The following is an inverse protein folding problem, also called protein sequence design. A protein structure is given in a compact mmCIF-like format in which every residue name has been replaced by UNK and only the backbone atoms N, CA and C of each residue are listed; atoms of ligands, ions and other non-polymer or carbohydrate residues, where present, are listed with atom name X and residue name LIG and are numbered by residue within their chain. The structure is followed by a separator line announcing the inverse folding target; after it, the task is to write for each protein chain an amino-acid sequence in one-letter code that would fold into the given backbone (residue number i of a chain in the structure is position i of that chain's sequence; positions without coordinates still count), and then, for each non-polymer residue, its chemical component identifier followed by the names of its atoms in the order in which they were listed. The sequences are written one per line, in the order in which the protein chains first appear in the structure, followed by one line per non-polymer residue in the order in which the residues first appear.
data_IF_800517072421
#
_entry.id   IF_800517072421
#
_cell.length_a   1.000
_cell.length_b   1.000
_cell.length_c   1.000
_cell.angle_alpha   90.00
_cell.angle_beta   90.00
_cell.angle_gamma   90.00
#
_symmetry.space_group_name_H-M   'P 1'
#
loop_
_entity.id
_entity.type
_entity.pdbx_description
1 polymer ?
#
# COMPACT_ATOMS: atom_id res chain seq x y z
N UNK A 1 -12.93 -43.69 34.91
CA UNK A 1 -12.01 -43.43 33.91
C UNK A 1 -13.08 -42.07 33.71
N UNK A 2 -12.27 -40.53 33.48
CA UNK A 2 -13.13 -39.56 33.84
C UNK A 2 -13.21 -39.27 32.30
N UNK A 3 -14.74 -39.03 32.19
CA UNK A 3 -14.92 -38.33 30.92
C UNK A 3 -14.90 -36.63 31.17
N UNK A 4 -13.86 -36.37 29.82
CA UNK A 4 -13.93 -35.16 29.72
C UNK A 4 -14.77 -34.40 28.42
N UNK A 5 -15.85 -34.13 28.75
CA UNK A 5 -16.57 -32.87 27.74
C UNK A 5 -16.17 -32.48 26.99
N UNK A 6 -15.12 -32.30 25.85
CA UNK A 6 -14.63 -31.09 25.14
C UNK A 6 -15.93 -30.08 24.67
N UNK A 7 -16.21 -28.65 24.95
CA UNK A 7 -16.98 -27.88 24.58
C UNK A 7 -17.02 -27.74 22.59
N UNK A 8 -17.21 -28.40 22.05
CA UNK A 8 -16.89 -28.20 20.56
C UNK A 8 -18.13 -27.34 20.05
N UNK A 9 -17.39 -26.23 19.26
CA UNK A 9 -18.12 -25.21 19.01
C UNK A 9 -18.42 -26.16 17.31
N UNK A 10 -20.01 -26.24 17.42
CA UNK A 10 -20.77 -26.41 16.44
C UNK A 10 -20.62 -25.31 15.13
N UNK A 11 -20.38 -25.67 14.27
CA UNK A 11 -20.46 -24.54 13.08
C UNK A 11 -21.41 -25.09 11.87
N UNK A 12 -21.84 -26.61 12.47
CA UNK A 12 -23.02 -26.83 10.97
C UNK A 12 -23.80 -26.36 10.82
N UNK A 13 -24.39 -25.60 11.35
CA UNK A 13 -25.56 -24.16 11.11
C UNK A 13 -24.75 -23.27 10.16
N UNK A 14 -23.92 -23.12 10.04
CA UNK A 14 -23.04 -21.44 9.45
C UNK A 14 -22.94 -22.10 8.24
N UNK A 15 -22.60 -23.36 7.49
CA UNK A 15 -22.19 -24.09 6.15
C UNK A 15 -23.23 -23.72 5.53
N UNK A 16 -23.01 -22.78 4.08
CA UNK A 16 -23.42 -22.87 3.18
C UNK A 16 -23.26 -23.73 1.78
N UNK A 17 -23.76 -24.80 1.57
CA UNK A 17 -23.47 -25.82 0.95
C UNK A 17 -23.34 -24.98 -0.54
N UNK A 18 -22.81 -25.08 -1.39
CA UNK A 18 -22.70 -24.80 -3.31
C UNK A 18 -22.15 -25.93 -4.33
N UNK A 19 -22.55 -26.52 -5.26
CA UNK A 19 -21.77 -27.14 -5.87
C UNK A 19 -20.76 -26.37 -6.78
N UNK A 20 -19.76 -27.02 -6.77
CA UNK A 20 -17.93 -27.31 -7.19
C UNK A 20 -18.39 -26.98 -8.80
N UNK A 21 -17.80 -25.46 -8.91
CA UNK A 21 -18.03 -25.55 -10.20
C UNK A 21 -16.65 -25.13 -10.45
N UNK A 22 -16.29 -26.09 -11.63
CA UNK A 22 -14.42 -25.70 -11.96
C UNK A 22 -14.41 -24.62 -12.96
N UNK A 23 -13.18 -23.90 -12.59
CA UNK A 23 -12.92 -22.83 -12.97
C UNK A 23 -12.74 -22.99 -14.58
N UNK A 24 -13.86 -22.56 -15.59
CA UNK A 24 -13.43 -22.92 -16.91
C UNK A 24 -12.17 -21.74 -17.35
N UNK A 25 -11.95 -22.63 -18.59
CA UNK A 25 -10.28 -22.40 -19.02
C UNK A 25 -9.70 -20.81 -19.47
N UNK A 26 -11.26 -20.07 -19.29
CA UNK A 26 -11.37 -18.72 -19.74
C UNK A 26 -11.71 -17.78 -18.45
N UNK A 27 -12.02 -17.98 -17.09
CA UNK A 27 -11.93 -17.20 -16.41
C UNK A 27 -10.70 -16.30 -15.67
N UNK A 28 -10.61 -15.34 -16.98
CA UNK A 28 -10.03 -14.04 -16.47
C UNK A 28 -10.55 -14.00 -14.97
N UNK A 29 -9.23 -14.42 -13.77
CA UNK A 29 -9.17 -14.25 -12.73
C UNK A 29 -10.32 -13.00 -12.07
N UNK A 30 -11.98 -13.42 -11.64
CA UNK A 30 -12.28 -11.91 -11.20
C UNK A 30 -11.56 -11.68 -10.17
N UNK A 31 -10.70 -10.84 -9.91
CA UNK A 31 -10.41 -10.33 -8.72
C UNK A 31 -11.47 -10.42 -7.94
N UNK A 32 -11.37 -10.93 -6.33
CA UNK A 32 -12.23 -11.15 -5.35
C UNK A 32 -12.68 -9.62 -5.71
N UNK A 33 -14.02 -9.24 -5.66
CA UNK A 33 -14.71 -7.71 -6.25
C UNK A 33 -14.02 -7.43 -5.04
N UNK A 34 -13.17 -6.17 -5.75
CA UNK A 34 -12.30 -5.29 -4.79
C UNK A 34 -13.77 -4.10 -4.16
N UNK A 35 -13.29 -4.32 -2.57
CA UNK A 35 -14.61 -3.10 -1.68
C UNK A 35 -13.54 -2.02 -2.29
N UNK A 36 -13.91 -0.94 -2.83
CA UNK A 36 -13.32 0.52 -3.19
C UNK A 36 -12.85 0.99 -1.62
N UNK A 37 -14.05 0.96 -0.92
CA UNK A 37 -14.45 1.59 0.58
C UNK A 37 -13.34 0.26 1.49
N UNK A 38 -13.04 -0.59 1.46
CA UNK A 38 -12.08 -1.37 2.45
C UNK A 38 -10.77 -0.75 2.15
N UNK A 39 -10.73 -0.96 0.29
CA UNK A 39 -8.78 -0.81 0.08
C UNK A 39 -8.56 0.61 0.14
N UNK A 40 -9.46 1.77 0.24
CA UNK A 40 -9.46 2.75 0.14
C UNK A 40 -9.47 3.15 1.88
N UNK A 41 -10.05 2.98 3.09
CA UNK A 41 -9.75 2.75 3.77
C UNK A 41 -8.17 2.31 4.77
N UNK A 42 -7.72 0.99 3.89
CA UNK A 42 -6.78 0.26 4.39
C UNK A 42 -5.48 1.41 4.17
N UNK A 43 -5.70 1.79 2.38
CA UNK A 43 -4.49 2.01 2.25
C UNK A 43 -4.18 3.62 2.77
N UNK A 44 -5.33 4.68 3.05
CA UNK A 44 -5.30 5.86 3.65
C UNK A 44 -5.11 5.58 5.31
N UNK A 45 -5.39 4.63 6.06
CA UNK A 45 -4.65 4.12 7.23
C UNK A 45 -2.76 3.49 7.18
N UNK A 46 -2.53 3.22 6.11
CA UNK A 46 -1.23 2.72 5.81
C UNK A 46 -0.20 4.03 5.77
N UNK A 47 -1.30 4.88 5.23
CA UNK A 47 -0.50 6.08 4.39
C UNK A 47 -0.01 6.79 5.82
N UNK A 48 -1.44 7.22 6.55
CA UNK A 48 -1.29 7.92 8.00
C UNK A 48 -0.50 7.52 8.85
N UNK A 49 -0.09 6.11 9.03
CA UNK A 49 0.77 5.19 9.93
C UNK A 49 1.81 5.50 9.01
N UNK A 50 2.27 5.49 7.94
CA UNK A 50 3.72 5.63 7.28
C UNK A 50 4.53 7.35 7.71
N UNK A 51 3.45 8.54 7.47
CA UNK A 51 3.56 9.81 7.73
C UNK A 51 3.67 9.89 9.46
N UNK A 52 3.22 8.94 10.21
CA UNK A 52 3.51 9.14 11.64
C UNK A 52 4.89 8.14 12.24
N UNK A 53 5.37 7.29 11.47
CA UNK A 53 6.85 7.03 11.51
C UNK A 53 7.72 7.94 11.10
N UNK A 54 7.43 8.15 10.33
CA UNK A 54 8.18 8.87 9.42
C UNK A 54 8.37 10.53 10.18
N UNK A 55 7.85 11.20 10.67
CA UNK A 55 7.54 12.35 11.71
C UNK A 55 8.43 11.79 12.69
N UNK A 56 7.83 10.69 13.57
CA UNK A 56 8.69 10.48 14.60
C UNK A 56 10.57 9.55 14.39
N UNK A 57 10.70 9.75 13.61
CA UNK A 57 11.75 9.31 12.85
C UNK A 57 12.66 10.46 12.43
N UNK A 58 12.39 11.19 12.09
CA UNK A 58 12.94 12.71 11.91
C UNK A 58 12.83 13.00 13.53
N UNK A 59 11.96 13.14 14.62
CA UNK A 59 12.26 13.60 15.83
C UNK A 59 13.44 13.27 16.62
N UNK A 60 13.38 11.83 16.39
CA UNK A 60 14.75 11.14 17.01
C UNK A 60 15.81 11.68 16.14
N UNK A 61 16.14 12.11 14.59
CA UNK A 61 17.71 12.40 14.67
C UNK A 61 18.22 13.44 15.26
N UNK A 62 19.32 13.16 15.95
CA UNK A 62 19.89 13.94 16.32
C UNK A 62 20.56 15.03 15.38
N UNK A 63 20.47 15.73 14.83
CA UNK A 63 20.65 16.70 13.55
C UNK A 63 21.68 17.58 14.07
N UNK A 64 23.27 17.38 13.05
CA UNK A 64 24.28 18.11 13.66
C UNK A 64 24.01 19.60 13.15
N UNK A 65 24.50 20.43 14.22
CA UNK A 65 24.67 21.53 14.34
C UNK A 65 24.84 22.49 12.91
N UNK A 66 23.97 22.69 12.26
CA UNK A 66 23.79 23.84 10.91
C UNK A 66 23.24 22.76 10.16
N UNK A 67 22.89 21.82 9.82
CA UNK A 67 22.38 21.23 9.28
C UNK A 67 20.74 21.18 9.09
N UNK A 68 20.23 21.50 7.95
CA UNK A 68 18.27 22.03 8.01
C UNK A 68 18.19 20.51 8.12
N UNK A 69 16.29 20.39 8.83
CA UNK A 69 15.64 19.50 8.84
C UNK A 69 15.69 18.90 7.12
N UNK A 70 15.10 17.85 6.88
CA UNK A 70 14.41 17.10 5.30
C UNK A 70 13.25 17.73 5.33
N UNK A 71 13.00 18.27 4.22
CA UNK A 71 11.55 19.15 3.97
C UNK A 71 10.73 17.98 3.31
N UNK A 72 10.82 16.84 3.48
CA UNK A 72 9.74 15.72 2.95
C UNK A 72 10.06 14.23 3.49
N UNK A 73 9.35 13.40 3.14
CA UNK A 73 9.57 12.26 3.55
C UNK A 73 9.87 11.25 2.58
N UNK A 74 10.28 10.31 2.43
CA UNK A 74 10.57 9.02 1.49
C UNK A 74 9.05 7.91 2.18
N UNK A 75 8.53 6.95 1.39
CA UNK A 75 7.45 6.35 1.01
C UNK A 75 7.89 5.42 0.53
N UNK A 76 7.61 4.09 0.31
CA UNK A 76 7.65 2.69 -0.14
C UNK A 76 6.36 2.54 -0.43
N UNK A 77 5.85 2.69 -1.97
CA UNK A 77 4.68 2.49 -2.81
C UNK A 77 5.12 0.95 -3.60
N UNK A 78 4.02 -0.60 -3.21
CA UNK A 78 3.96 -1.58 -3.44
C UNK A 78 2.88 -1.54 -4.54
N UNK A 79 3.08 -1.84 -5.79
CA UNK A 79 2.10 -1.60 -6.91
C UNK A 79 1.11 -3.22 -7.03
N UNK A 80 0.19 -3.15 -7.52
CA UNK A 80 -0.32 -4.85 -7.38
C UNK A 80 0.01 -5.74 -8.35
N UNK A 81 0.23 -7.26 -8.35
CA UNK A 81 1.01 -7.62 -9.40
C UNK A 81 0.55 -7.76 -10.23
N UNK A 82 1.07 -7.57 -11.76
CA UNK A 82 0.85 -7.86 -12.64
C UNK A 82 0.44 -6.27 -13.09
N UNK A 83 0.17 -5.08 -12.52
CA UNK A 83 0.05 -4.10 -12.69
C UNK A 83 1.42 -3.15 -13.72
N UNK A 84 1.05 -2.39 -14.96
CA UNK A 84 2.24 -1.93 -15.80
C UNK A 84 2.62 -0.71 -15.13
N UNK A 85 3.53 0.06 -15.64
CA UNK A 85 4.38 0.86 -15.48
C UNK A 85 3.37 2.00 -14.74
N UNK A 86 3.18 2.44 -14.03
CA UNK A 86 2.54 3.57 -12.96
C UNK A 86 3.73 4.67 -12.33
N UNK A 87 3.49 5.65 -12.84
CA UNK A 87 4.27 6.85 -12.63
C UNK A 87 3.30 8.18 -11.77
N UNK A 88 3.56 7.65 -10.18
CA UNK A 88 3.38 8.49 -9.31
C UNK A 88 3.85 9.85 -8.69
N UNK A 89 4.75 10.33 -9.67
CA UNK A 89 5.22 11.51 -9.77
C UNK A 89 4.33 12.51 -10.50
N UNK A 90 3.77 13.70 -9.67
CA UNK A 90 3.66 14.82 -10.19
C UNK A 90 3.73 15.75 -9.15
N UNK A 91 3.86 17.12 -10.88
CA UNK A 91 4.12 18.01 -10.59
C UNK A 91 3.64 19.26 -9.37
N UNK A 92 2.42 18.88 -9.55
CA UNK A 92 1.03 19.10 -8.75
C UNK A 92 1.26 18.97 -7.15
N UNK A 93 1.67 17.69 -6.68
CA UNK A 93 1.74 16.71 -5.13
C UNK A 93 3.65 17.33 -5.16
N UNK A 94 4.85 17.85 -5.64
CA UNK A 94 5.58 17.82 -5.72
C UNK A 94 6.40 16.80 -5.59
N UNK A 95 5.59 16.00 -5.56
CA UNK A 95 6.20 14.31 -5.96
C UNK A 95 7.11 13.51 -6.23
N UNK A 96 8.29 13.20 -6.21
CA UNK A 96 9.14 12.88 -7.30
C UNK A 96 9.53 11.05 -6.90
N UNK A 97 9.23 10.41 -8.38
CA UNK A 97 9.67 9.12 -8.26
C UNK A 97 11.13 8.52 -8.21
N UNK A 98 11.60 7.42 -6.88
CA UNK A 98 12.80 7.70 -7.24
C UNK A 98 12.84 5.79 -7.78
N UNK A 99 13.62 5.46 -6.63
CA UNK A 99 14.20 3.56 -7.06
C UNK A 99 13.04 3.07 -7.22
N UNK A 100 12.90 1.78 -8.05
CA UNK A 100 11.96 1.18 -9.29
C UNK A 100 12.62 -0.25 -8.99
N UNK A 101 11.69 -1.04 -8.08
CA UNK A 101 12.28 -2.58 -8.03
C UNK A 101 11.02 -3.61 -8.44
N UNK A 102 11.22 -4.27 -9.11
CA UNK A 102 10.18 -5.50 -9.32
C UNK A 102 10.68 -6.77 -8.91
N UNK A 103 10.42 -7.59 -7.91
CA UNK A 103 10.27 -8.44 -7.38
C UNK A 103 10.06 -10.08 -8.38
N UNK A 104 10.88 -11.24 -8.07
CA UNK A 104 10.55 -12.02 -9.22
C UNK A 104 8.90 -12.05 -9.56
N UNK A 105 7.82 -12.21 -7.92
CA UNK A 105 6.82 -12.42 -8.09
C UNK A 105 5.85 -10.93 -8.96
N UNK A 106 6.29 -10.07 -9.51
CA UNK A 106 6.23 -9.33 -10.10
C UNK A 106 5.29 -7.89 -9.91
N UNK A 107 5.84 -8.12 -8.57
CA UNK A 107 5.32 -7.08 -7.67
C UNK A 107 6.37 -6.01 -7.63
N UNK A 108 6.02 -4.73 -7.95
CA UNK A 108 6.90 -3.24 -8.25
C UNK A 108 6.42 -2.84 -6.91
N UNK A 109 7.90 -1.60 -6.25
CA UNK A 109 7.73 -1.23 -5.25
C UNK A 109 8.73 0.42 -5.63
N UNK A 110 8.14 1.17 -5.52
CA UNK A 110 8.40 2.52 -5.75
C UNK A 110 8.79 3.11 -4.81
N UNK A 111 10.06 4.03 -4.33
CA UNK A 111 10.77 5.31 -3.84
C UNK A 111 9.97 6.46 -4.05
N UNK A 112 8.95 6.67 -3.29
CA UNK A 112 8.49 7.81 -3.35
C UNK A 112 8.55 9.15 -2.54
N UNK A 113 9.02 10.78 -2.94
CA UNK A 113 9.36 11.32 -2.22
C UNK A 113 8.05 12.56 -2.09
N UNK A 114 7.87 12.81 -1.01
CA UNK A 114 6.29 13.38 -0.81
C UNK A 114 6.89 14.68 0.01
N UNK A 115 6.89 16.07 -0.60
CA UNK A 115 7.53 16.74 0.33
C UNK A 115 6.31 17.61 1.21
N UNK A 116 7.23 18.23 2.45
CA UNK A 116 6.33 18.42 3.83
C UNK A 116 4.73 19.64 3.33
N UNK A 117 5.59 20.39 2.59
CA UNK A 117 4.43 21.56 1.83
C UNK A 117 2.92 21.04 1.00
N UNK A 118 3.41 20.31 0.73
CA UNK A 118 2.53 19.47 -0.42
C UNK A 118 1.66 17.81 0.05
N UNK A 119 2.29 17.48 1.29
CA UNK A 119 1.46 16.34 2.05
C UNK A 119 0.15 15.93 2.09
N UNK A 120 -0.63 17.03 2.56
CA UNK A 120 -2.40 17.40 2.11
C UNK A 120 -2.98 17.07 1.28
N UNK A 121 -1.95 17.52 -0.13
CA UNK A 121 -2.59 17.60 -1.15
C UNK A 121 -2.29 15.72 -1.72
N UNK A 122 -1.13 15.36 -1.29
CA UNK A 122 -0.89 13.66 -1.58
C UNK A 122 -2.15 13.02 -0.65
N UNK A 123 -2.18 13.07 0.30
CA UNK A 123 -3.56 12.71 1.35
C UNK A 123 -4.99 12.86 1.02
N UNK A 124 -5.19 13.93 0.05
CA UNK A 124 -6.34 14.43 -0.35
C UNK A 124 -7.00 13.12 -1.94
N UNK A 125 -5.62 12.84 -1.94
CA UNK A 125 -5.90 12.07 -3.36
C UNK A 125 -6.12 10.55 -3.16
N UNK A 126 -5.62 10.10 -1.56
CA UNK A 126 -6.25 8.39 -1.08
C UNK A 126 -8.04 8.89 -0.31
N UNK A 127 -7.67 9.75 0.08
CA UNK A 127 -9.25 9.93 0.86
C UNK A 127 -10.14 10.15 -0.30
N UNK A 128 -10.06 11.12 -1.54
CA UNK A 128 -10.97 11.11 -2.55
C UNK A 128 -11.45 9.76 -3.09
N UNK A 129 -9.93 8.83 -3.45
CA UNK A 129 -10.34 7.14 -3.47
C UNK A 129 -11.48 6.92 -2.34
N UNK A 130 -10.81 7.03 -1.74
CA UNK A 130 -11.49 6.38 -0.39
C UNK A 130 -13.20 6.67 -0.02
N UNK A 131 -13.17 8.02 -0.29
CA UNK A 131 -14.67 7.95 0.46
C UNK A 131 -15.85 9.32 -0.22
N UNK A 132 -14.76 9.69 -1.41
CA UNK A 132 -15.93 11.02 -1.94
C UNK A 132 -16.70 10.01 -2.89
N UNK A 133 -17.91 10.71 -3.22
CA UNK A 133 -19.03 10.01 -3.93
C UNK A 133 -18.87 10.04 -5.51
N UNK A 134 -19.35 8.42 -5.90
CA UNK A 134 -19.10 7.69 -7.37
C UNK A 134 -19.95 8.55 -8.16
N UNK A 135 -19.92 9.73 -9.01
CA UNK A 135 -20.42 9.84 -10.02
C UNK A 135 -20.33 9.41 -11.36
N UNK A 136 -21.81 8.28 -11.08
CA UNK A 136 -22.33 7.56 -11.81
C UNK A 136 -21.11 6.17 -12.36
N UNK A 137 -20.16 6.01 -13.27
CA UNK A 137 -19.13 4.74 -13.37
C UNK A 137 -18.05 5.57 -12.71
N UNK A 138 -17.81 6.44 -13.00
CA UNK A 138 -16.41 7.46 -12.62
C UNK A 138 -15.89 7.36 -11.63
N UNK A 139 -15.08 6.18 -10.70
CA UNK A 139 -14.63 6.59 -9.51
C UNK A 139 -13.26 7.44 -8.96
N UNK A 140 -13.22 8.69 -8.06
CA UNK A 140 -12.43 9.89 -8.50
C UNK A 140 -10.96 8.52 -7.87
N UNK A 141 -10.02 9.62 -8.71
CA UNK A 141 -8.59 9.13 -8.58
C UNK A 141 -8.10 7.33 -8.50
N UNK A 142 -9.34 6.95 -9.23
CA UNK A 142 -9.08 5.05 -9.34
C UNK A 142 -7.86 4.81 -10.25
N UNK A 143 -7.47 5.43 -10.55
CA UNK A 143 -6.63 5.29 -11.90
C UNK A 143 -5.25 5.27 -11.00
N UNK A 144 -4.99 6.06 -9.94
CA UNK A 144 -3.73 6.10 -9.02
C UNK A 144 -3.73 5.49 -8.45
N UNK A 145 -4.81 5.00 -7.23
CA UNK A 145 -4.99 4.83 -6.21
C UNK A 145 -4.96 3.09 -6.04
N UNK A 146 -6.10 2.86 -7.14
CA UNK A 146 -6.65 1.69 -7.89
C UNK A 146 -5.46 0.25 -7.41
N UNK A 147 -4.25 0.94 -8.21
CA UNK A 147 -2.48 0.00 -8.46
C UNK A 147 -2.17 0.18 -7.16
N UNK A 148 -2.45 0.60 -6.27
CA UNK A 148 -1.26 0.54 -5.28
C UNK A 148 -1.94 -0.64 -4.31
N UNK A 149 -0.88 -1.29 -3.74
CA UNK A 149 -1.15 -2.54 -2.98
C UNK A 149 -0.93 -2.14 -1.62
N UNK A 150 0.39 -1.62 -1.39
CA UNK A 150 0.47 -1.01 0.28
C UNK A 150 1.14 0.30 0.58
N UNK A 151 1.01 1.35 1.29
CA UNK A 151 2.29 1.98 1.79
C UNK A 151 2.66 2.16 3.19
N UNK A 152 3.97 2.42 2.86
CA UNK A 152 4.66 2.03 4.26
C UNK A 152 6.09 2.99 4.13
N UNK A 153 6.52 3.79 4.96
CA UNK A 153 8.06 4.59 5.72
C UNK A 153 8.55 3.62 4.39
N UNK A 154 9.21 4.66 3.68
CA UNK A 154 10.50 3.87 2.97
C UNK A 154 11.96 3.64 3.98
N UNK A 155 12.51 2.39 3.39
CA UNK A 155 13.36 1.95 4.04
C UNK A 155 14.68 1.93 3.32
N UNK A 156 15.87 1.23 3.66
CA UNK A 156 17.20 1.29 3.14
C UNK A 156 17.11 0.29 1.69
N UNK A 157 16.40 -0.46 2.41
CA UNK A 157 15.87 -1.38 1.05
C UNK A 157 14.69 -0.97 -0.10
N UNK A 158 14.07 -0.02 0.38
CA UNK A 158 13.45 0.70 -1.01
C UNK A 158 14.03 1.29 -1.79
N UNK A 159 15.90 1.32 -1.60
CA UNK A 159 16.22 2.28 -2.66
C UNK A 159 17.67 1.24 -3.10
N UNK A 160 17.92 -0.20 -2.58
CA UNK A 160 18.52 -1.00 -2.90
C UNK A 160 18.33 -1.57 -4.43
N UNK A 161 19.11 -1.28 -4.94
CA UNK A 161 18.45 -1.62 -6.82
C UNK A 161 19.58 -3.01 -7.27
N UNK A 162 20.48 -2.92 -6.14
CA UNK A 162 21.35 -3.96 -6.86
C UNK A 162 21.21 -5.26 -5.81
N UNK A 163 22.47 -6.51 -5.50
CA UNK A 163 21.75 -7.66 -4.98
C UNK A 163 21.34 -7.86 -3.60
N UNK A 164 19.99 -8.01 -3.09
CA UNK A 164 19.50 -7.99 -1.92
C UNK A 164 20.48 -8.66 -0.77
N UNK A 165 20.89 -9.40 -1.40
CA UNK A 165 22.12 -10.18 -0.36
C UNK A 165 23.08 -9.90 0.21
N UNK A 166 23.49 -8.61 -0.74
CA UNK A 166 24.92 -7.86 -0.20
C UNK A 166 24.35 -6.36 -0.02
N UNK A 167 23.06 -6.63 0.84
CA UNK A 167 22.91 -5.32 1.83
C UNK A 167 23.76 -5.68 3.30
N UNK A 168 24.30 -4.84 3.48
CA UNK A 168 25.30 -4.71 4.98
C UNK A 168 23.64 -5.17 6.07
N UNK A 169 24.16 -6.59 6.63
CA UNK A 169 23.63 -6.70 8.09
C UNK A 169 23.60 -5.89 9.09
N UNK A 170 22.57 -5.33 9.99
CA UNK A 170 22.85 -4.27 10.98
C UNK A 170 23.71 -4.40 11.57
#
# INVERSE_FOLDING_TARGET
MAEYEHRHIDLSGLGVVRDYKSPGSNARQRSLQRIREEHGRRVVGELDAAFQSADRGREALDLPDGTSPPDGIYLEVELAPGVGPTTLERKREGTRQGAVTVTANGIRRIALFVPDDTRDVFDAVFRDYAFAEVQGDKIPKKSRVEPVEHIRTARLQTFWRDDPAALPDD
#
